data_IF_070598571641
#
_entry.id   IF_070598571641
#
_cell.length_a   1.000
_cell.length_b   1.000
_cell.length_c   1.000
_cell.angle_alpha   90.00
_cell.angle_beta   90.00
_cell.angle_gamma   90.00
#
_symmetry.space_group_name_H-M   'P 1'
#
loop_
_entity.id
_entity.type
_entity.pdbx_description
1 polymer ?
#
# COMPACT_ATOMS: atom_id res chain seq x y z
N UNK A 1 -15.70 4.83 -1.28
CA UNK A 1 -15.43 3.61 -1.95
C UNK A 1 -14.40 3.23 -1.74
N UNK A 2 -14.46 1.99 -0.27
CA UNK A 2 -13.46 1.06 0.35
C UNK A 2 -12.96 0.24 -0.62
N UNK A 3 -11.86 -0.36 -1.04
CA UNK A 3 -11.54 -1.27 -1.71
C UNK A 3 -12.63 -2.46 -0.77
N UNK A 4 -12.38 -3.10 -1.93
CA UNK A 4 -13.27 -4.72 -1.58
C UNK A 4 -12.16 -5.72 -0.56
N UNK A 5 -12.81 -6.11 0.27
CA UNK A 5 -12.09 -6.94 1.63
C UNK A 5 -11.32 -8.06 0.55
N UNK A 6 -12.14 -8.42 -0.14
CA UNK A 6 -11.10 -10.03 -0.84
C UNK A 6 -10.07 -9.86 -1.67
N UNK A 7 -10.32 -8.42 -2.14
CA UNK A 7 -9.33 -7.93 -3.45
C UNK A 7 -8.20 -7.45 -2.20
N UNK A 8 -8.26 -7.19 -1.31
CA UNK A 8 -7.31 -6.76 -0.64
C UNK A 8 -6.35 -7.95 -0.15
N UNK A 9 -6.94 -8.95 0.18
CA UNK A 9 -6.41 -10.39 0.24
C UNK A 9 -5.56 -10.84 -0.53
N UNK A 10 -5.86 -10.46 -2.02
CA UNK A 10 -4.76 -11.00 -2.71
C UNK A 10 -3.99 -9.68 -3.47
N UNK A 11 -3.67 -8.72 -3.04
CA UNK A 11 -3.47 -7.68 -3.84
C UNK A 11 -2.39 -7.46 -3.33
N UNK A 12 -1.22 -7.76 -4.56
CA UNK A 12 0.48 -8.02 -4.15
C UNK A 12 1.06 -6.89 -5.27
N UNK A 13 2.08 -6.54 -4.49
CA UNK A 13 2.68 -5.66 -5.27
C UNK A 13 3.79 -5.89 -6.12
N UNK A 14 3.28 -5.35 -7.59
CA UNK A 14 3.83 -5.69 -9.26
C UNK A 14 5.35 -6.00 -9.75
N UNK A 15 5.69 -5.53 -8.47
CA UNK A 15 7.77 -6.12 -8.70
C UNK A 15 7.56 -7.12 -7.99
N UNK A 16 7.89 -7.26 -6.32
CA UNK A 16 7.79 -8.37 -5.23
C UNK A 16 7.07 -8.84 -5.23
N UNK A 17 5.92 -9.15 -5.35
CA UNK A 17 5.00 -10.27 -5.43
C UNK A 17 4.57 -10.43 -4.07
N UNK A 18 4.59 -9.30 -3.37
CA UNK A 18 4.75 -9.16 -1.61
C UNK A 18 3.41 -8.26 -0.84
N UNK A 19 2.86 -8.57 -0.28
CA UNK A 19 1.88 -7.66 1.01
C UNK A 19 1.86 -6.18 0.86
N UNK A 20 1.07 -5.34 0.69
CA UNK A 20 0.90 -4.09 0.70
C UNK A 20 0.40 -3.49 1.91
N UNK A 21 0.93 -2.20 2.47
CA UNK A 21 -0.08 -1.56 3.89
C UNK A 21 -0.99 -1.00 3.11
N UNK A 22 -2.31 -1.12 3.43
CA UNK A 22 -3.63 -0.21 2.67
C UNK A 22 -4.08 0.68 3.52
N UNK A 23 -3.50 2.13 3.21
CA UNK A 23 -4.45 3.23 3.66
C UNK A 23 -5.84 3.89 3.13
N UNK A 24 -6.77 3.32 3.70
CA UNK A 24 -8.12 3.56 3.34
C UNK A 24 -8.23 5.21 3.53
N UNK A 25 -7.61 5.62 4.65
CA UNK A 25 -8.01 7.26 4.86
C UNK A 25 -7.01 7.76 3.81
N UNK A 26 -6.33 7.33 3.21
CA UNK A 26 -5.37 8.14 2.34
C UNK A 26 -5.51 7.81 0.56
N UNK A 27 -6.24 6.76 0.61
CA UNK A 27 -6.46 5.75 -0.85
C UNK A 27 -5.04 5.63 -1.20
N UNK A 28 -4.44 4.88 -0.49
CA UNK A 28 -2.63 4.59 -0.71
C UNK A 28 -2.66 3.30 -0.06
N UNK A 29 -1.90 2.13 -1.59
CA UNK A 29 -1.01 0.88 -1.20
C UNK A 29 0.45 1.35 -0.97
N UNK A 30 0.89 0.81 -0.27
CA UNK A 30 2.58 1.27 0.24
C UNK A 30 3.11 -0.03 0.33
N UNK A 31 4.27 0.12 -0.28
CA UNK A 31 5.47 -0.95 0.20
C UNK A 31 6.39 -0.54 0.91
N UNK A 32 6.61 -0.98 2.30
CA UNK A 32 8.07 -0.55 3.04
C UNK A 32 9.44 -0.99 2.15
N UNK A 33 9.16 -2.43 2.04
CA UNK A 33 10.54 -3.07 1.73
C UNK A 33 11.12 -2.03 0.54
N UNK A 34 10.43 -1.94 -0.95
CA UNK A 34 10.71 -1.11 -1.84
C UNK A 34 10.67 0.64 -1.55
N UNK A 35 9.81 0.85 -0.79
CA UNK A 35 9.83 2.19 -0.48
C UNK A 35 8.61 3.00 -1.59
N UNK A 36 7.91 2.25 -2.26
CA UNK A 36 7.31 3.18 -3.01
C UNK A 36 5.62 2.86 -2.66
N UNK A 37 4.89 3.80 -3.20
CA UNK A 37 3.38 4.12 -3.06
C UNK A 37 3.09 3.90 -4.04
N UNK A 38 1.44 3.21 -4.01
CA UNK A 38 0.49 3.29 -5.27
C UNK A 38 -1.04 4.27 -4.77
N UNK A 39 -0.88 4.80 -5.72
CA UNK A 39 -2.47 5.48 -5.30
C UNK A 39 -3.61 4.28 -5.61
N UNK A 40 -4.77 4.71 -5.35
CA UNK A 40 -6.12 4.42 -5.56
C UNK A 40 -6.76 5.15 -5.94
N UNK A 41 -7.48 5.37 -7.01
CA UNK A 41 -8.00 6.26 -7.66
C UNK A 41 -9.38 5.49 -7.96
N UNK A 42 -10.68 6.20 -7.59
CA UNK A 42 -11.74 5.60 -7.61
C UNK A 42 -12.54 4.14 -7.05
N UNK A 43 -11.39 3.52 -6.13
CA UNK A 43 -11.27 2.46 -5.86
C UNK A 43 -10.58 1.23 -6.51
N UNK A 44 -9.72 1.90 -7.70
CA UNK A 44 -9.11 0.80 -8.24
C UNK A 44 -7.81 1.20 -7.64
N UNK A 45 -6.99 0.42 -7.66
CA UNK A 45 -5.52 0.34 -7.28
C UNK A 45 -4.89 0.55 -8.59
N UNK A 46 -3.74 1.62 -8.96
CA UNK A 46 -2.89 1.78 -9.82
C UNK A 46 -1.90 1.10 -9.28
N UNK A 47 -2.00 -0.34 -10.10
CA UNK A 47 -0.39 -1.43 -9.75
C UNK A 47 0.58 -1.11 -10.89
N UNK A 48 1.05 -0.39 -11.45
CA UNK A 48 1.55 -0.23 -12.13
C UNK A 48 3.05 0.33 -12.22
N UNK A 49 4.02 -0.31 -12.27
CA UNK A 49 5.25 -0.04 -11.85
C UNK A 49 5.88 1.24 -12.28
N UNK A 50 5.33 2.08 -13.38
CA UNK A 50 6.07 3.20 -13.84
C UNK A 50 5.23 4.38 -13.17
N UNK A 51 4.26 4.67 -12.85
CA UNK A 51 3.06 4.72 -11.83
C UNK A 51 3.77 5.19 -10.31
N UNK A 52 4.15 4.12 -10.13
CA UNK A 52 5.05 4.05 -8.54
C UNK A 52 5.48 5.16 -7.86
N UNK A 53 5.05 6.10 -7.41
CA UNK A 53 5.93 6.77 -6.19
C UNK A 53 6.92 7.05 -5.40
N UNK A 54 8.09 6.91 -5.59
CA UNK A 54 9.07 7.14 -4.81
C UNK A 54 8.47 7.65 -3.14
N UNK A 55 9.01 7.07 -2.10
CA UNK A 55 8.68 7.50 -0.57
C UNK A 55 9.84 7.99 0.25
N UNK A 56 9.92 9.25 0.09
CA UNK A 56 11.16 9.55 0.94
C UNK A 56 11.38 9.36 2.17
N UNK A 57 12.28 8.93 3.03
CA UNK A 57 12.58 8.58 3.81
C UNK A 57 11.85 9.08 5.28
N UNK A 58 11.33 10.14 5.58
CA UNK A 58 10.61 11.15 6.12
C UNK A 58 9.11 10.23 6.14
N UNK A 59 8.59 10.31 5.19
CA UNK A 59 7.20 9.41 4.75
C UNK A 59 7.24 7.89 5.00
N UNK A 60 7.94 7.37 4.79
CA UNK A 60 8.13 5.70 4.78
C UNK A 60 8.37 6.33 6.15
N UNK A 61 8.90 6.60 7.85
CA UNK A 61 8.29 6.81 8.57
C UNK A 61 7.21 6.96 9.53
N UNK A 62 6.90 8.00 8.86
CA UNK A 62 5.30 8.71 8.75
C UNK A 62 4.81 7.52 8.55
N UNK A 63 4.57 6.74 7.62
CA UNK A 63 3.24 5.82 6.94
C UNK A 63 3.95 4.73 7.57
N UNK A 64 4.59 4.15 8.05
CA UNK A 64 5.42 2.51 8.89
C UNK A 64 4.73 3.16 10.71
N UNK A 65 5.05 3.92 10.74
CA UNK A 65 4.15 5.08 12.24
C UNK A 65 2.42 4.99 12.20
N UNK A 66 2.34 5.33 11.17
CA UNK A 66 0.80 4.82 11.11
C UNK A 66 0.46 4.04 11.20
N UNK A 67 0.97 2.89 9.77
CA UNK A 67 0.53 1.34 10.01
C UNK A 67 0.19 0.90 11.32
N UNK A 68 1.12 1.04 11.91
CA UNK A 68 1.17 0.48 13.75
C UNK A 68 0.56 1.09 14.57
N UNK A 69 0.10 2.15 14.46
CA UNK A 69 -0.70 2.85 15.11
C UNK A 69 -2.12 2.28 14.98
N UNK A 70 -2.27 1.96 13.77
CA UNK A 70 -3.95 1.70 13.20
C UNK A 70 -3.78 0.40 13.04
N UNK A 71 -3.01 -0.46 13.75
CA UNK A 71 -2.56 -1.88 13.24
C UNK A 71 -2.98 -2.74 11.55
N UNK A 72 -2.81 -1.84 10.60
CA UNK A 72 -2.79 -1.80 9.46
C UNK A 72 -1.58 -3.28 8.73
N UNK A 73 -2.05 -4.14 8.63
CA UNK A 73 -1.32 -5.19 8.27
C UNK A 73 -1.54 -5.26 6.59
N UNK A 74 -0.37 -6.17 6.35
CA UNK A 74 -0.05 -6.54 4.79
C UNK A 74 -1.43 -6.99 4.01
N UNK A 75 -1.54 -6.82 2.88
CA UNK A 75 -2.63 -7.15 2.24
C UNK A 75 -2.82 -8.21 1.89
N UNK A 76 -1.51 -9.08 2.00
CA UNK A 76 -1.33 -10.33 2.04
C UNK A 76 -0.33 -11.11 2.54
N UNK A 77 0.02 -12.39 2.92
CA UNK A 77 1.11 -12.85 3.40
C UNK A 77 1.20 -12.67 5.10
N UNK A 78 1.12 -13.95 5.35
CA UNK A 78 1.74 -14.56 7.20
C UNK A 78 3.04 -14.96 7.50
#
# INVERSE_FOLDING_TARGET
MTLDARLLEILACPTDKQGLLYFADEDLLYNPRLKKAYRVHEGIPVMLPDEAIDVADDEHARLTAKAEAEGIAPTFGD
#
